data_IF_418111299192
#
_entry.id   IF_418111299192
#
_cell.length_a   1.000
_cell.length_b   1.000
_cell.length_c   1.000
_cell.angle_alpha   90.00
_cell.angle_beta   90.00
_cell.angle_gamma   90.00
#
_symmetry.space_group_name_H-M   'P 1'
#
loop_
_entity.id
_entity.type
_entity.pdbx_description
1 polymer ?
#
# COMPACT_ATOMS: atom_id res chain seq x y z
N UNK A 1 1.43 41.74 48.77
CA UNK A 1 0.56 40.86 47.58
C UNK A 1 1.87 41.00 46.38
N UNK A 2 2.53 42.07 46.14
CA UNK A 2 4.08 41.76 44.75
C UNK A 2 4.60 40.98 45.16
N UNK A 3 4.92 40.53 46.69
CA UNK A 3 5.69 39.47 46.55
C UNK A 3 5.21 38.01 46.22
N UNK A 4 3.67 37.96 46.54
CA UNK A 4 3.12 36.68 46.12
C UNK A 4 2.71 36.23 44.89
N UNK A 5 2.31 37.41 44.43
CA UNK A 5 2.68 37.40 42.87
C UNK A 5 3.52 37.20 41.58
N UNK A 6 4.82 37.69 42.01
CA UNK A 6 6.17 37.10 41.25
C UNK A 6 6.23 35.74 41.66
N UNK A 7 6.29 34.83 43.11
CA UNK A 7 6.18 34.18 43.18
C UNK A 7 5.22 33.20 42.27
N UNK A 8 4.06 33.45 42.41
CA UNK A 8 3.37 32.46 41.46
C UNK A 8 3.73 32.39 40.18
N UNK A 9 4.31 33.75 39.37
CA UNK A 9 4.94 34.01 37.80
C UNK A 9 5.99 32.80 37.79
N UNK A 10 7.14 33.24 38.92
CA UNK A 10 8.20 31.98 38.97
C UNK A 10 7.71 30.17 38.61
N UNK A 11 6.95 30.05 39.17
CA UNK A 11 6.25 29.05 39.42
C UNK A 11 6.04 28.32 38.20
N UNK A 12 4.52 29.51 37.62
CA UNK A 12 3.79 29.23 36.27
C UNK A 12 5.32 29.30 35.37
N UNK A 13 6.48 29.90 35.20
CA UNK A 13 7.00 29.90 34.36
C UNK A 13 7.79 28.68 34.27
N UNK A 14 8.49 28.08 35.26
CA UNK A 14 8.89 26.90 35.95
C UNK A 14 8.19 26.12 35.63
N UNK A 15 6.74 25.65 35.78
CA UNK A 15 6.04 24.46 34.91
C UNK A 15 5.67 24.46 33.83
N UNK A 16 6.22 25.48 32.43
CA UNK A 16 6.08 25.99 31.57
C UNK A 16 7.82 25.09 30.71
N UNK A 17 8.31 25.14 31.43
CA UNK A 17 10.00 24.66 31.47
C UNK A 17 9.73 23.16 31.73
N UNK A 18 8.04 22.76 31.23
CA UNK A 18 8.66 21.05 31.24
C UNK A 18 8.87 21.02 30.00
N UNK A 19 10.19 20.44 29.93
CA UNK A 19 11.34 20.41 28.72
C UNK A 19 10.45 19.34 27.80
N UNK A 20 9.55 19.77 26.64
CA UNK A 20 9.05 19.56 25.68
C UNK A 20 10.95 19.46 24.88
N UNK A 21 11.39 18.32 25.23
CA UNK A 21 12.22 17.40 24.63
C UNK A 21 11.52 17.36 23.01
N UNK A 22 12.26 17.95 22.16
CA UNK A 22 11.92 18.62 20.95
C UNK A 22 11.92 17.02 20.45
N UNK A 23 10.80 16.64 19.77
CA UNK A 23 10.44 15.15 19.54
C UNK A 23 11.32 14.58 18.23
N UNK A 24 11.64 13.76 18.55
CA UNK A 24 13.26 13.45 17.92
C UNK A 24 12.69 13.29 16.26
N UNK A 25 13.18 13.90 15.64
CA UNK A 25 13.46 13.46 14.21
C UNK A 25 13.37 12.27 13.69
N UNK A 26 14.30 11.59 14.06
CA UNK A 26 14.75 9.80 13.96
C UNK A 26 14.35 8.71 14.86
N UNK A 27 13.75 7.93 15.00
CA UNK A 27 13.48 6.93 15.58
C UNK A 27 13.71 5.84 15.29
N UNK A 28 14.24 4.62 15.92
CA UNK A 28 14.79 3.66 15.52
C UNK A 28 13.98 2.27 15.85
N UNK A 29 12.77 1.39 15.35
CA UNK A 29 12.52 0.41 16.01
C UNK A 29 13.27 -0.63 15.63
N UNK A 30 12.46 -1.63 17.05
CA UNK A 30 11.71 -1.31 17.99
C UNK A 30 11.93 -0.44 18.64
N UNK A 31 11.06 0.26 19.77
CA UNK A 31 11.21 1.26 20.44
C UNK A 31 9.63 1.41 21.71
N UNK A 32 10.24 1.29 22.81
CA UNK A 32 8.96 1.28 23.81
C UNK A 32 8.23 2.76 23.84
N UNK A 33 8.79 3.77 23.04
CA UNK A 33 8.03 5.41 23.06
C UNK A 33 7.10 4.76 21.37
N UNK A 34 7.29 4.06 21.22
CA UNK A 34 6.34 4.09 19.68
C UNK A 34 5.11 3.20 20.40
N UNK A 35 3.99 3.87 19.41
CA UNK A 35 2.95 3.18 19.60
C UNK A 35 1.65 3.91 18.92
N UNK A 36 0.62 2.65 18.58
CA UNK A 36 -0.68 3.16 17.68
C UNK A 36 -1.60 3.43 18.30
N UNK A 37 -2.05 4.39 17.99
CA UNK A 37 -3.65 5.23 18.28
C UNK A 37 -4.37 4.47 18.28
N UNK A 38 -5.98 4.74 18.42
CA UNK A 38 -6.97 3.84 17.81
C UNK A 38 -7.53 4.08 16.28
N UNK A 39 -6.82 5.37 15.74
CA UNK A 39 -7.42 5.54 14.49
C UNK A 39 -6.16 5.25 13.80
N UNK A 40 -5.43 4.12 14.20
CA UNK A 40 -4.23 4.24 13.34
C UNK A 40 -3.33 4.72 12.82
N UNK A 41 -2.86 5.61 14.06
CA UNK A 41 -2.05 6.88 13.69
C UNK A 41 -0.64 6.55 14.46
N UNK A 42 0.74 6.92 13.70
CA UNK A 42 1.52 6.73 14.69
C UNK A 42 2.26 7.52 15.97
N UNK A 43 2.12 7.10 16.97
CA UNK A 43 2.41 8.09 18.14
C UNK A 43 3.90 7.98 18.78
N UNK A 44 4.48 9.03 19.58
CA UNK A 44 5.51 9.07 20.06
C UNK A 44 5.82 9.64 21.27
N UNK A 45 5.68 8.60 22.69
CA UNK A 45 5.34 9.36 23.72
C UNK A 45 4.11 9.92 23.94
N UNK A 46 3.11 9.25 23.09
CA UNK A 46 1.66 9.81 23.40
C UNK A 46 1.07 10.63 22.63
N UNK A 47 2.20 11.34 21.64
CA UNK A 47 1.94 12.52 20.71
C UNK A 47 2.15 11.61 19.12
N UNK A 48 1.40 12.45 18.10
CA UNK A 48 1.04 12.12 16.70
C UNK A 48 2.66 12.62 16.50
N UNK A 49 3.60 11.43 15.81
CA UNK A 49 4.11 11.21 15.75
C UNK A 49 5.11 12.07 13.67
N UNK A 50 5.75 13.39 13.86
CA UNK A 50 6.27 13.71 12.74
C UNK A 50 8.01 13.47 12.64
N UNK A 51 8.08 12.60 11.62
CA UNK A 51 10.02 12.19 11.44
C UNK A 51 9.86 10.87 10.99
N UNK A 52 10.99 10.56 11.10
CA UNK A 52 11.56 8.96 10.43
C UNK A 52 11.75 7.88 11.24
N UNK A 53 10.92 6.63 11.34
CA UNK A 53 11.29 5.52 11.94
C UNK A 53 12.07 4.93 11.19
N UNK A 54 13.54 4.42 11.38
CA UNK A 54 14.08 3.67 10.97
C UNK A 54 14.08 1.92 11.14
N UNK A 55 14.31 1.08 10.47
CA UNK A 55 13.95 -0.53 11.24
C UNK A 55 14.88 -1.18 11.19
N UNK A 56 16.05 -0.62 10.09
CA UNK A 56 17.57 -1.29 10.02
C UNK A 56 18.24 0.20 9.53
N UNK A 57 19.61 -0.28 8.88
CA UNK A 57 20.27 0.84 8.35
C UNK A 57 19.42 1.46 7.04
N UNK A 58 18.62 0.32 6.35
CA UNK A 58 18.47 0.89 4.91
C UNK A 58 16.44 0.99 4.77
N UNK A 59 16.08 0.04 5.96
CA UNK A 59 14.78 0.22 5.91
C UNK A 59 13.94 0.99 6.83
N UNK A 60 13.03 2.17 6.05
CA UNK A 60 12.53 3.27 6.85
C UNK A 60 10.74 3.50 6.15
N UNK A 61 10.35 4.41 7.37
CA UNK A 61 9.13 5.09 7.07
C UNK A 61 9.07 6.15 7.24
N UNK A 62 8.70 7.41 6.42
CA UNK A 62 8.45 9.15 7.23
C UNK A 62 7.13 9.36 7.11
N UNK A 63 6.96 9.89 8.11
CA UNK A 63 5.90 10.32 8.96
C UNK A 63 5.13 12.02 8.95
N UNK A 64 4.08 12.18 9.39
CA UNK A 64 3.93 13.60 9.34
C UNK A 64 2.72 13.50 9.87
N UNK A 65 2.22 13.83 11.22
CA UNK A 65 1.12 13.93 12.21
C UNK A 65 0.52 12.68 12.12
N UNK A 66 1.77 11.55 12.70
CA UNK A 66 0.84 10.09 12.48
C UNK A 66 0.59 9.39 11.20
N UNK A 67 0.97 9.94 10.32
CA UNK A 67 0.71 9.22 8.84
C UNK A 67 2.20 9.53 7.87
N UNK A 68 1.69 8.50 6.94
CA UNK A 68 2.63 8.27 5.84
C UNK A 68 3.11 9.37 5.31
N UNK A 69 4.26 10.29 5.24
CA UNK A 69 4.57 11.52 4.68
C UNK A 69 5.79 11.37 3.88
N UNK A 70 5.89 11.34 3.15
CA UNK A 70 7.75 11.54 1.84
C UNK A 70 7.66 9.69 1.71
N UNK A 71 8.78 9.70 1.33
CA UNK A 71 9.49 8.41 0.70
C UNK A 71 9.29 7.55 2.26
N UNK A 72 9.04 6.17 1.85
CA UNK A 72 9.24 4.51 2.28
C UNK A 72 10.01 3.70 1.76
N UNK A 73 10.37 3.53 2.53
CA UNK A 73 11.37 1.79 2.16
C UNK A 73 11.34 0.63 3.04
N UNK A 74 11.10 -0.63 2.46
CA UNK A 74 11.32 -1.96 3.45
C UNK A 74 11.66 -2.70 2.53
N UNK A 75 12.70 -3.54 3.15
CA UNK A 75 13.27 -4.58 2.74
C UNK A 75 13.41 -5.50 3.81
N UNK A 76 12.96 -6.98 3.56
CA UNK A 76 12.68 -8.19 3.99
C UNK A 76 13.00 -9.28 3.34
N UNK A 77 13.65 -10.50 4.15
CA UNK A 77 14.22 -11.29 2.58
C UNK A 77 13.38 -11.50 1.55
N UNK A 78 11.99 -11.84 1.47
CA UNK A 78 11.29 -12.10 0.59
C UNK A 78 10.15 -11.10 -0.52
N UNK A 79 10.78 -9.63 0.33
CA UNK A 79 9.40 -8.52 -0.27
C UNK A 79 10.15 -7.41 0.28
N UNK A 80 10.14 -6.54 -1.11
CA UNK A 80 10.84 -5.11 -1.01
C UNK A 80 10.39 -4.48 -1.19
N UNK A 81 9.77 -3.19 -0.73
CA UNK A 81 8.60 -2.43 -1.20
C UNK A 81 9.06 -0.80 -1.39
N UNK A 82 8.62 0.09 -2.05
CA UNK A 82 9.02 1.39 -2.04
C UNK A 82 7.75 2.24 -2.69
N UNK A 83 7.55 3.21 -1.69
CA UNK A 83 6.68 4.56 -2.19
C UNK A 83 6.60 5.73 -1.98
N UNK A 84 6.57 6.52 -2.35
CA UNK A 84 6.17 7.86 -1.85
C UNK A 84 4.78 8.53 -1.36
N UNK A 85 4.84 9.20 -0.28
CA UNK A 85 3.50 9.71 0.19
C UNK A 85 4.14 11.10 -0.04
N UNK A 86 3.23 12.11 -1.17
CA UNK A 86 2.86 13.72 -0.94
C UNK A 86 1.83 14.52 -0.71
N UNK A 87 1.64 15.27 0.29
CA UNK A 87 0.25 16.01 0.95
C UNK A 87 -0.82 14.27 0.99
N UNK A 88 -0.38 13.79 1.85
CA UNK A 88 -1.37 12.46 2.21
C UNK A 88 -1.83 11.42 0.83
N UNK A 89 -0.80 12.02 -0.19
CA UNK A 89 -1.55 10.87 -1.78
C UNK A 89 -0.37 10.21 -1.98
N UNK A 90 -0.57 9.07 -2.76
CA UNK A 90 0.89 8.45 -3.57
C UNK A 90 1.01 9.05 -4.19
N UNK A 91 2.17 9.49 -4.72
CA UNK A 91 3.23 10.05 -5.78
C UNK A 91 4.31 9.25 -6.47
N UNK A 92 4.20 9.02 -7.94
CA UNK A 92 5.48 8.66 -8.35
C UNK A 92 5.38 7.12 -8.64
N UNK A 93 6.84 6.52 -8.63
CA UNK A 93 6.49 5.02 -8.41
C UNK A 93 6.49 4.23 -7.54
N UNK A 94 5.61 3.13 -7.03
CA UNK A 94 5.46 2.70 -5.98
C UNK A 94 5.78 1.39 -6.59
N UNK A 95 6.49 0.89 -5.79
CA UNK A 95 7.63 -0.74 -6.30
C UNK A 95 7.44 -1.51 -5.20
N UNK A 96 6.80 -3.00 -5.90
CA UNK A 96 7.01 -4.10 -4.88
C UNK A 96 7.77 -4.95 -5.63
N UNK A 97 8.76 -6.10 -5.02
CA UNK A 97 9.51 -6.65 -5.37
C UNK A 97 9.34 -8.04 -4.35
N UNK A 98 8.29 -9.13 -4.69
CA UNK A 98 8.33 -10.30 -3.85
C UNK A 98 8.91 -11.10 -4.49
N UNK A 99 9.42 -12.56 -3.57
CA UNK A 99 10.00 -13.66 -3.79
C UNK A 99 9.14 -14.40 -3.49
N UNK A 100 8.65 -15.28 -4.12
CA UNK A 100 7.69 -16.86 -3.87
C UNK A 100 8.07 -17.90 -4.87
N UNK A 101 8.97 -18.42 -3.90
CA UNK A 101 9.14 -19.55 -4.40
C UNK A 101 10.89 -19.53 -5.05
N UNK A 102 11.59 -19.03 -5.21
CA UNK A 102 12.57 -18.39 -5.68
C UNK A 102 12.12 -17.54 -7.18
N UNK A 103 11.29 -17.52 -7.20
CA UNK A 103 10.87 -16.75 -8.47
C UNK A 103 10.24 -15.30 -7.81
N UNK A 104 11.17 -13.97 -8.36
CA UNK A 104 10.82 -12.64 -8.33
C UNK A 104 9.61 -11.98 -8.77
N UNK A 105 8.78 -11.71 -8.48
CA UNK A 105 7.69 -10.88 -9.23
C UNK A 105 8.17 -9.61 -8.20
N UNK A 106 8.04 -8.61 -10.16
CA UNK A 106 7.91 -7.33 -9.53
C UNK A 106 6.85 -6.75 -10.11
N UNK A 107 6.17 -5.62 -9.39
CA UNK A 107 5.35 -4.88 -9.63
C UNK A 107 5.77 -3.27 -9.35
N UNK A 108 5.47 -2.85 -10.49
CA UNK A 108 5.68 -0.84 -10.42
C UNK A 108 3.87 -0.51 -10.57
N UNK A 109 3.81 0.43 -9.69
CA UNK A 109 2.57 1.23 -9.90
C UNK A 109 2.90 2.40 -9.84
N UNK A 110 2.48 3.70 -10.93
CA UNK A 110 3.00 4.87 -11.10
C UNK A 110 1.45 5.51 -10.91
N UNK A 111 1.74 6.76 -9.55
CA UNK A 111 0.71 7.15 -9.30
C UNK A 111 1.03 8.33 -9.79
N UNK A 112 0.04 9.46 -9.70
CA UNK A 112 -0.33 10.95 -9.64
C UNK A 112 -1.25 11.59 -8.88
N UNK A 113 -1.13 12.11 -7.91
CA UNK A 113 -2.21 12.74 -6.89
C UNK A 113 -2.98 12.27 -6.38
N UNK A 114 -2.15 10.48 -5.96
CA UNK A 114 -3.07 9.35 -5.31
C UNK A 114 -3.62 8.72 -6.41
N UNK A 115 -4.34 9.20 -8.16
CA UNK A 115 -4.37 8.47 -8.76
C UNK A 115 -3.60 7.43 -9.87
N UNK A 116 -3.82 6.12 -9.85
CA UNK A 116 -3.10 5.03 -10.93
C UNK A 116 -2.71 5.29 -12.45
N UNK A 117 -1.62 5.79 -12.99
CA UNK A 117 -1.72 6.41 -14.22
C UNK A 117 -0.91 5.23 -15.03
N UNK A 118 -0.27 4.35 -14.35
CA UNK A 118 0.45 2.89 -15.06
C UNK A 118 0.43 2.27 -14.43
N UNK A 119 0.44 1.05 -14.73
CA UNK A 119 1.27 -0.31 -13.61
C UNK A 119 2.29 -0.91 -15.13
N UNK A 120 3.39 -1.85 -14.20
CA UNK A 120 3.91 -2.55 -15.27
C UNK A 120 4.00 -3.72 -14.11
N UNK A 121 3.36 -5.12 -13.93
CA UNK A 121 3.11 -6.28 -13.52
C UNK A 121 4.26 -7.56 -14.10
N UNK A 122 5.30 -8.06 -14.07
CA UNK A 122 6.18 -8.79 -14.77
C UNK A 122 6.10 -8.33 -16.14
N UNK A 123 6.21 -9.39 -17.04
CA UNK A 123 5.76 -8.09 -18.63
C UNK A 123 4.63 -7.74 -18.68
N UNK A 124 3.61 -7.78 -18.00
CA UNK A 124 2.70 -6.56 -18.24
C UNK A 124 2.82 -4.80 -18.35
N UNK A 125 2.12 -4.72 -19.48
CA UNK A 125 2.53 -3.09 -19.33
C UNK A 125 1.29 -2.24 -19.43
N UNK A 126 0.43 -1.66 -18.60
CA UNK A 126 -0.21 -0.73 -18.87
C UNK A 126 -0.28 0.54 -18.56
N UNK A 127 -0.90 1.55 -19.54
CA UNK A 127 -0.96 2.80 -19.07
C UNK A 127 -2.66 3.53 -19.16
N UNK A 128 -3.04 3.48 -18.03
CA UNK A 128 -4.44 3.64 -18.08
C UNK A 128 -4.83 5.10 -18.56
N UNK A 129 -5.84 6.17 -19.62
CA UNK A 129 -6.54 6.86 -20.03
C UNK A 129 -7.57 7.31 -19.09
N UNK A 130 -7.87 8.66 -19.09
CA UNK A 130 -8.77 9.66 -18.09
C UNK A 130 -10.04 8.52 -17.47
N UNK A 131 -10.33 7.06 -18.47
CA UNK A 131 -11.48 6.75 -18.20
C UNK A 131 -11.39 5.27 -17.92
N UNK A 132 -9.85 5.22 -17.61
CA UNK A 132 -9.48 3.63 -16.80
C UNK A 132 -9.50 3.07 -17.82
N UNK A 133 -8.77 3.14 -19.05
CA UNK A 133 -9.07 2.18 -20.12
C UNK A 133 -7.64 2.06 -20.69
N UNK A 134 -7.21 0.60 -20.09
CA UNK A 134 -5.75 -0.19 -20.39
C UNK A 134 -5.59 0.21 -21.76
N UNK A 135 -3.77 0.53 -22.30
CA UNK A 135 -3.10 0.43 -23.43
C UNK A 135 -1.82 0.38 -22.86
N UNK A 136 -1.54 -0.86 -24.13
CA UNK A 136 -0.24 -1.35 -23.42
C UNK A 136 -0.01 -2.48 -23.96
N UNK A 137 0.40 -3.60 -23.73
CA UNK A 137 0.79 -5.07 -24.08
C UNK A 137 0.70 -5.92 -22.82
N UNK A 138 0.17 -6.99 -22.54
CA UNK A 138 -0.12 -7.96 -21.81
C UNK A 138 0.44 -9.02 -22.25
N UNK A 139 0.57 -10.25 -21.20
CA UNK A 139 0.91 -11.82 -22.06
C UNK A 139 -0.29 -12.26 -21.14
N UNK A 140 -1.11 -12.58 -22.30
CA UNK A 140 -2.60 -13.93 -22.46
C UNK A 140 -1.67 -15.25 -22.50
N UNK A 141 -2.00 -16.81 -22.10
CA UNK A 141 -1.46 -17.95 -22.82
C UNK A 141 -0.61 -17.75 -23.14
N UNK A 142 0.32 -17.42 -23.12
CA UNK A 142 2.06 -17.00 -23.41
C UNK A 142 2.23 -16.16 -24.92
N UNK A 143 1.54 -15.53 -25.31
CA UNK A 143 1.27 -14.95 -25.98
C UNK A 143 1.23 -13.43 -25.55
N UNK A 144 1.53 -12.30 -26.32
CA UNK A 144 1.58 -11.05 -26.28
C UNK A 144 0.46 -9.96 -27.08
N UNK A 145 -0.36 -10.00 -26.47
CA UNK A 145 -1.62 -9.36 -26.80
C UNK A 145 -1.85 -7.51 -26.65
N UNK A 146 -1.77 -7.10 -27.46
CA UNK A 146 -1.93 -5.31 -27.84
C UNK A 146 -2.98 -4.90 -27.34
N UNK A 147 -2.83 -4.27 -26.06
CA UNK A 147 -4.40 -3.71 -25.26
C UNK A 147 -4.25 -1.95 -26.12
N UNK A 148 -5.74 -2.09 -26.56
CA UNK A 148 -5.69 -0.37 -27.21
C UNK A 148 -7.34 -0.01 -26.92
N UNK A 149 -7.05 0.86 -26.17
CA UNK A 149 -8.67 1.54 -25.33
C UNK A 149 -9.50 0.27 -24.70
N UNK A 150 -8.53 -0.31 -23.93
CA UNK A 150 -8.93 -0.88 -23.22
C UNK A 150 -9.88 -2.78 -23.55
N UNK A 151 -9.18 -2.93 -24.84
CA UNK A 151 -9.43 -3.79 -25.67
C UNK A 151 -8.23 -4.54 -26.59
N UNK A 152 -8.31 -5.63 -26.07
CA UNK A 152 -7.36 -6.91 -26.91
C UNK A 152 -8.12 -7.99 -27.43
N UNK A 153 -7.11 -8.75 -28.59
CA UNK A 153 -7.84 -9.65 -28.95
C UNK A 153 -6.71 -10.89 -28.97
N UNK A 154 -7.15 -12.23 -28.45
CA UNK A 154 -6.48 -13.16 -28.38
C UNK A 154 -7.26 -14.32 -28.97
N UNK A 155 -7.11 -14.61 -30.42
CA UNK A 155 -7.91 -15.92 -31.23
C UNK A 155 -8.80 -15.16 -31.80
N UNK A 156 -9.66 -15.91 -30.88
CA UNK A 156 -10.87 -16.15 -31.20
C UNK A 156 -12.09 -15.12 -29.81
N UNK A 157 -11.14 -14.59 -28.64
CA UNK A 157 -11.41 -13.75 -27.57
C UNK A 157 -11.21 -12.34 -27.83
N UNK A 158 -11.96 -11.61 -26.97
CA UNK A 158 -11.78 -9.89 -26.77
C UNK A 158 -11.56 -9.98 -25.20
N UNK A 159 -10.56 -9.49 -24.95
CA UNK A 159 -10.06 -9.39 -23.86
C UNK A 159 -10.37 -7.22 -23.18
N UNK A 160 -10.76 -7.39 -21.79
CA UNK A 160 -11.15 -5.80 -21.58
C UNK A 160 -10.46 -5.93 -20.40
N UNK A 161 -9.63 -4.61 -20.68
CA UNK A 161 -9.07 -4.18 -19.50
C UNK A 161 -9.18 -2.71 -19.35
N UNK A 162 -9.94 -2.67 -17.12
CA UNK A 162 -10.77 -1.19 -17.29
C UNK A 162 -10.14 -1.00 -15.79
N UNK A 163 -9.49 0.09 -15.79
CA UNK A 163 -9.17 0.41 -13.77
C UNK A 163 -10.59 1.61 -13.29
N UNK A 164 -11.42 0.58 -12.87
CA UNK A 164 -12.34 1.27 -11.71
C UNK A 164 -11.57 2.52 -10.90
N UNK A 165 -11.40 3.64 -11.03
CA UNK A 165 -10.83 4.65 -10.40
C UNK A 165 -11.29 5.12 -9.08
N UNK A 166 -12.37 4.72 -8.97
CA UNK A 166 -13.11 5.30 -7.83
C UNK A 166 -12.92 4.02 -6.43
N UNK A 167 -12.24 2.61 -6.85
CA UNK A 167 -12.11 1.74 -6.17
C UNK A 167 -10.81 1.21 -5.92
N UNK A 168 -10.25 1.67 -6.62
CA UNK A 168 -8.96 1.24 -7.22
C UNK A 168 -8.57 -0.17 -7.39
N UNK A 169 -9.77 -0.42 -8.61
CA UNK A 169 -9.39 -2.44 -8.96
C UNK A 169 -9.58 -2.24 -10.44
N UNK A 170 -8.75 -3.27 -10.87
CA UNK A 170 -8.21 -3.41 -12.19
C UNK A 170 -9.56 -4.98 -12.42
N UNK A 171 -10.35 -4.14 -13.40
CA UNK A 171 -11.35 -5.31 -14.01
C UNK A 171 -10.76 -5.79 -15.48
N UNK A 172 -11.16 -7.25 -15.17
CA UNK A 172 -10.84 -8.09 -16.59
C UNK A 172 -11.53 -8.91 -16.89
N UNK A 173 -12.09 -8.60 -18.41
CA UNK A 173 -13.24 -8.93 -19.23
C UNK A 173 -13.16 -10.00 -19.83
N UNK A 174 -13.22 -11.11 -20.33
CA UNK A 174 -12.94 -12.55 -21.82
C UNK A 174 -14.50 -12.06 -21.92
N UNK A 175 -15.01 -11.74 -23.17
CA UNK A 175 -15.40 -12.29 -24.44
C UNK A 175 -15.35 -13.23 -25.72
N UNK A 176 -16.36 -14.02 -26.22
CA UNK A 176 -16.23 -14.50 -27.35
C UNK A 176 -16.27 -13.24 -28.76
N UNK A 177 -15.99 -13.85 -29.67
CA UNK A 177 -16.29 -12.75 -31.00
C UNK A 177 -17.50 -12.27 -31.19
N UNK A 178 -18.96 -12.83 -30.73
CA UNK A 178 -20.29 -12.82 -30.75
C UNK A 178 -20.39 -11.09 -29.58
N UNK A 179 -19.42 -11.34 -28.77
CA UNK A 179 -19.64 -10.40 -27.63
C UNK A 179 -20.57 -10.49 -26.71
N UNK A 180 -21.05 -11.93 -26.66
CA UNK A 180 -21.16 -12.84 -25.25
C UNK A 180 -20.10 -12.64 -24.17
N UNK A 181 -20.24 -12.10 -22.62
CA UNK A 181 -19.10 -12.15 -21.76
C UNK A 181 -19.27 -14.00 -20.93
N UNK A 182 -17.81 -14.01 -20.98
CA UNK A 182 -17.55 -15.64 -20.75
C UNK A 182 -16.87 -15.61 -18.90
N UNK A 183 -16.16 -14.67 -18.69
CA UNK A 183 -15.29 -14.71 -17.74
C UNK A 183 -15.44 -13.02 -17.61
N UNK A 184 -15.58 -12.68 -15.88
CA UNK A 184 -15.30 -11.08 -14.84
C UNK A 184 -14.73 -11.28 -13.78
N UNK A 185 -13.44 -10.69 -13.79
CA UNK A 185 -12.98 -10.70 -12.45
C UNK A 185 -12.60 -8.90 -12.34
N UNK A 186 -12.50 -9.03 -10.96
CA UNK A 186 -11.97 -7.93 -10.23
C UNK A 186 -10.91 -8.38 -9.25
N UNK A 187 -9.89 -7.62 -9.30
CA UNK A 187 -8.51 -7.80 -9.04
C UNK A 187 -8.00 -6.63 -7.78
N UNK A 188 -8.15 -6.49 -6.79
CA UNK A 188 -7.64 -5.60 -5.47
C UNK A 188 -6.49 -5.49 -5.51
N UNK A 189 -5.46 -5.94 -6.37
CA UNK A 189 -4.16 -5.93 -6.05
C UNK A 189 -3.95 -4.46 -6.29
N UNK A 190 -4.27 -3.25 -7.07
CA UNK A 190 -4.43 -1.92 -7.36
C UNK A 190 -5.41 -1.47 -6.41
N UNK A 191 -5.93 -2.31 -5.39
CA UNK A 191 -6.32 -1.05 -3.94
C UNK A 191 -5.25 -0.71 -3.00
N UNK A 192 -4.22 0.36 -3.49
CA UNK A 192 -3.17 0.78 -2.99
C UNK A 192 -3.36 2.22 -2.84
N UNK A 193 -3.59 2.87 -1.50
CA UNK A 193 -3.65 3.90 -1.10
C UNK A 193 -3.00 3.98 0.06
N UNK A 194 -2.87 5.55 0.63
CA UNK A 194 -2.03 5.67 1.66
C UNK A 194 -2.68 4.58 3.02
N UNK A 195 -4.16 5.44 2.91
CA UNK A 195 -4.52 4.13 4.09
C UNK A 195 -4.88 3.42 4.34
N UNK A 196 -5.03 2.26 3.58
CA UNK A 196 -5.00 1.01 3.08
C UNK A 196 -3.44 0.36 3.44
N UNK A 197 -2.27 1.38 3.10
CA UNK A 197 -0.98 1.12 3.59
C UNK A 197 -0.72 0.84 5.15
N UNK A 198 -1.10 1.79 5.71
CA UNK A 198 -1.13 2.05 7.13
C UNK A 198 -1.70 0.98 7.96
N UNK A 199 -3.00 0.93 7.17
CA UNK A 199 -3.80 -0.15 8.46
C UNK A 199 -3.38 -1.46 7.85
N UNK A 200 -2.64 -2.24 6.59
CA UNK A 200 -1.90 -3.18 6.60
C UNK A 200 0.01 -3.08 7.64
N UNK A 201 0.74 -2.16 7.45
CA UNK A 201 2.41 -1.86 8.00
C UNK A 201 2.04 -1.82 9.14
N UNK A 202 1.42 -0.26 10.57
CA UNK A 202 1.31 0.08 11.36
C UNK A 202 1.33 -0.81 12.40
N UNK A 203 0.22 -1.98 12.22
CA UNK A 203 0.01 -2.83 13.62
C UNK A 203 0.98 -4.18 13.25
N UNK A 204 1.38 -3.95 11.63
CA UNK A 204 2.37 -5.17 11.43
C UNK A 204 3.95 -4.77 12.84
N UNK A 205 4.22 -3.33 12.67
CA UNK A 205 5.46 -2.76 13.49
C UNK A 205 5.26 -3.47 15.05
N UNK A 206 4.27 -3.53 15.48
CA UNK A 206 3.48 -3.98 16.73
C UNK A 206 3.82 -5.87 16.76
N UNK A 207 3.94 -6.27 15.59
CA UNK A 207 3.79 -7.91 16.12
C UNK A 207 1.90 -8.02 15.55
N UNK A 208 1.19 -7.27 15.91
CA UNK A 208 -0.19 -7.14 16.04
C UNK A 208 -0.57 -7.96 14.22
N UNK A 209 -0.83 -8.25 13.48
CA UNK A 209 -1.57 -9.19 12.37
C UNK A 209 -3.06 -8.01 12.34
N UNK A 210 -2.92 -7.17 11.06
CA UNK A 210 -4.10 -6.74 10.92
C UNK A 210 -5.59 -7.17 10.69
N UNK A 211 -6.62 -6.94 10.75
CA UNK A 211 -8.01 -7.58 10.64
C UNK A 211 -7.93 -7.86 8.99
N UNK A 212 -7.46 -6.97 8.12
CA UNK A 212 -7.23 -7.52 6.81
C UNK A 212 -6.23 -8.90 6.24
N UNK A 213 -5.33 -8.47 7.01
CA UNK A 213 -4.02 -9.43 6.88
C UNK A 213 -4.49 -11.17 7.51
N UNK A 214 -5.90 -10.82 8.20
CA UNK A 214 -6.17 -12.25 8.92
C UNK A 214 -7.48 -12.60 7.81
N UNK A 215 -7.92 -11.47 7.54
CA UNK A 215 -8.90 -12.21 6.92
C UNK A 215 -8.34 -12.51 5.14
N UNK A 216 -7.45 -12.10 4.47
CA UNK A 216 -6.85 -12.56 3.37
C UNK A 216 -6.18 -14.04 3.40
N UNK A 217 -5.38 -14.25 4.90
CA UNK A 217 -5.34 -15.71 5.30
C UNK A 217 -5.99 -16.56 4.88
N UNK A 218 -7.47 -16.06 5.31
CA UNK A 218 -8.82 -17.36 6.20
C UNK A 218 -9.01 -17.42 4.46
N UNK A 219 -9.40 -16.44 3.40
CA UNK A 219 -10.04 -16.40 1.88
C UNK A 219 -8.98 -17.53 1.46
N UNK A 220 -7.82 -16.79 1.38
CA UNK A 220 -6.19 -18.09 0.73
C UNK A 220 -6.37 -19.66 1.49
N UNK A 221 -6.98 -19.85 2.31
CA UNK A 221 -7.04 -20.97 2.95
C UNK A 221 -8.14 -21.41 2.32
N UNK A 222 -9.75 -21.06 2.20
CA UNK A 222 -10.72 -21.65 1.74
C UNK A 222 -10.29 -21.70 0.14
N UNK A 223 -9.75 -21.23 -0.45
CA UNK A 223 -9.66 -21.32 -1.67
C UNK A 223 -8.39 -22.48 -2.16
N UNK A 224 -7.60 -22.72 -1.20
CA UNK A 224 -6.68 -24.16 -1.29
C UNK A 224 -7.50 -25.36 -1.04
N UNK A 225 -8.37 -24.72 0.39
CA UNK A 225 -9.41 -26.18 0.49
C UNK A 225 -10.17 -26.56 -0.55
N UNK A 226 -10.92 -25.62 -1.36
CA UNK A 226 -11.38 -26.03 -2.61
C UNK A 226 -10.66 -26.67 -3.41
N UNK A 227 -9.31 -25.79 -4.24
CA UNK A 227 -8.56 -26.40 -4.91
C UNK A 227 -8.51 -28.03 -4.69
N UNK A 228 -8.39 -28.18 -3.41
CA UNK A 228 -7.40 -29.64 -3.27
C UNK A 228 -9.06 -30.12 -3.04
N UNK A 229 -10.76 -30.51 -3.14
CA UNK A 229 -11.56 -31.14 -3.06
C UNK A 229 -11.91 -31.16 -4.70
N UNK A 230 -11.72 -30.72 -5.55
CA UNK A 230 -11.72 -30.60 -7.06
C UNK A 230 -10.49 -31.47 -7.28
N UNK A 231 -9.32 -31.30 -7.14
CA UNK A 231 -8.24 -32.25 -6.85
C UNK A 231 -8.52 -33.84 -6.74
N UNK A 232 -9.14 -34.08 -5.94
CA UNK A 232 -9.78 -35.00 -4.89
C UNK A 232 -10.99 -35.78 -5.71
N UNK A 233 -11.55 -35.37 -6.54
CA UNK A 233 -12.94 -35.93 -7.26
C UNK A 233 -12.29 -36.65 -8.51
N UNK A 234 -11.31 -36.23 -9.45
CA UNK A 234 -10.72 -36.55 -10.47
C UNK A 234 -10.01 -37.77 -9.97
#
# INVERSE_FOLDING_TARGET
MKRILSLLFIILTMSVMVFSEEMPKEVKSPSDKLSLSSNNEMLYDGKLYTGKIMFNDVSYINLKDGHLEGETYMKQETLETFYNVTNGKLEGECRVRSNVNGKYNDAVIVFKNGEIQAAKINSDVMIFDSNGMANGIILSDGEEVTIKDGVGKSGNLILKYILNNEKDELIFQIFNKKNKLLSSSETSDFRFNRDHIEKMLFPSLFGKESDEASRLKEINRKSQEELEKIRKKE
#
